data_IF_056004368969
#
_entry.id   IF_056004368969
#
_cell.length_a   1.000
_cell.length_b   1.000
_cell.length_c   1.000
_cell.angle_alpha   90.00
_cell.angle_beta   90.00
_cell.angle_gamma   90.00
#
_symmetry.space_group_name_H-M   'P 1'
#
loop_
_entity.id
_entity.type
_entity.pdbx_description
1 polymer ?
#
# COMPACT_ATOMS: atom_id res chain seq x y z
N UNK A 1 25.40 -34.04 -8.23
CA UNK A 1 25.44 -33.00 -8.55
C UNK A 1 23.63 -32.80 -8.62
N UNK A 2 23.06 -33.79 -9.60
CA UNK A 2 21.48 -33.43 -9.66
C UNK A 2 20.90 -32.70 -8.75
N UNK A 3 21.02 -32.74 -7.83
CA UNK A 3 20.14 -32.70 -6.68
C UNK A 3 20.36 -31.00 -5.55
N UNK A 4 21.33 -30.56 -5.47
CA UNK A 4 21.80 -29.03 -5.33
C UNK A 4 21.02 -28.48 -6.37
N UNK A 5 21.16 -28.58 -7.73
CA UNK A 5 20.24 -27.25 -8.19
C UNK A 5 19.62 -27.12 -8.51
N UNK A 6 18.34 -28.93 -8.29
CA UNK A 6 17.10 -28.61 -7.49
C UNK A 6 16.37 -28.04 -6.55
N UNK A 7 17.37 -27.93 -5.81
CA UNK A 7 17.29 -26.75 -3.77
C UNK A 7 17.63 -25.46 -4.40
N UNK A 8 18.63 -25.07 -5.40
CA UNK A 8 19.43 -23.65 -5.91
C UNK A 8 17.67 -23.28 -6.40
N UNK A 9 17.06 -24.05 -7.70
CA UNK A 9 15.92 -23.43 -8.32
C UNK A 9 14.54 -23.33 -7.38
N UNK A 10 14.18 -24.36 -6.51
CA UNK A 10 12.95 -24.48 -5.26
C UNK A 10 14.06 -23.07 -4.81
N UNK A 11 14.94 -22.72 -4.02
CA UNK A 11 14.81 -20.94 -3.05
C UNK A 11 14.42 -20.27 -4.24
N UNK A 12 15.11 -19.83 -5.37
CA UNK A 12 14.87 -18.96 -6.56
C UNK A 12 12.97 -18.62 -6.34
N UNK A 13 12.67 -19.29 -6.70
CA UNK A 13 11.49 -19.41 -6.87
C UNK A 13 10.68 -19.05 -5.67
N UNK A 14 10.58 -19.33 -4.77
CA UNK A 14 10.57 -19.01 -3.16
C UNK A 14 10.59 -17.27 -2.54
N UNK A 15 11.77 -16.70 -3.52
CA UNK A 15 12.14 -15.55 -3.11
C UNK A 15 10.57 -14.22 -3.77
N UNK A 16 9.97 -15.02 -5.32
CA UNK A 16 9.33 -13.73 -5.71
C UNK A 16 7.94 -13.47 -5.54
N UNK A 17 7.17 -14.14 -4.48
CA UNK A 17 5.77 -13.83 -4.21
C UNK A 17 6.05 -14.05 -2.40
N UNK A 18 6.72 -13.20 -2.12
CA UNK A 18 6.16 -12.37 -0.96
C UNK A 18 5.60 -11.01 -1.42
N UNK A 19 3.75 -11.41 -1.32
CA UNK A 19 3.25 -9.79 -1.35
C UNK A 19 4.11 -8.88 0.26
N UNK A 20 5.10 -8.10 -0.43
CA UNK A 20 5.60 -7.11 0.75
C UNK A 20 3.67 -6.70 1.24
N UNK A 21 3.55 -7.20 2.10
CA UNK A 21 2.68 -5.76 3.40
C UNK A 21 3.59 -4.91 3.18
N UNK A 22 4.19 -4.17 2.83
CA UNK A 22 5.06 -2.91 2.88
C UNK A 22 3.46 -1.59 3.20
N UNK A 23 3.63 -1.21 4.31
CA UNK A 23 2.50 0.17 4.85
C UNK A 23 3.13 0.86 3.60
N UNK A 24 1.83 1.12 2.96
CA UNK A 24 1.96 2.45 1.93
C UNK A 24 2.61 3.43 2.13
N UNK A 25 2.41 3.75 3.32
CA UNK A 25 2.93 5.39 4.06
C UNK A 25 4.09 4.99 4.95
N UNK A 26 5.28 5.86 4.92
CA UNK A 26 5.83 6.02 6.05
C UNK A 26 5.73 6.23 7.70
N UNK A 27 4.80 7.51 7.21
CA UNK A 27 4.56 8.31 8.15
C UNK A 27 3.06 7.56 9.48
N UNK A 28 2.83 6.25 8.81
CA UNK A 28 1.48 5.98 9.34
C UNK A 28 1.96 4.46 10.07
N UNK A 29 1.70 4.44 11.49
CA UNK A 29 2.21 3.74 12.33
C UNK A 29 1.16 2.21 12.14
N UNK A 30 1.32 1.13 12.19
CA UNK A 30 1.37 0.01 12.04
C UNK A 30 -0.77 -0.06 13.52
N UNK A 31 -0.09 0.12 14.52
CA UNK A 31 -1.16 0.40 15.35
C UNK A 31 -2.19 1.54 15.26
N UNK A 32 -2.21 2.59 14.31
CA UNK A 32 -3.21 3.40 13.90
C UNK A 32 -4.41 3.17 13.69
N UNK A 33 -5.45 3.85 14.42
CA UNK A 33 -6.67 3.08 14.26
C UNK A 33 -7.35 2.93 12.83
N UNK A 34 -6.57 3.43 11.87
CA UNK A 34 -7.10 3.87 10.73
C UNK A 34 -6.16 3.22 9.35
N UNK A 35 -5.03 2.04 9.92
CA UNK A 35 -3.80 1.66 9.20
C UNK A 35 -4.75 0.93 8.11
N UNK A 36 -5.39 -0.04 8.29
CA UNK A 36 -5.91 -1.02 7.70
C UNK A 36 -6.89 -0.28 6.68
N UNK A 37 -7.81 0.59 7.17
CA UNK A 37 -8.55 1.20 5.71
C UNK A 37 -8.12 2.27 5.00
N UNK A 38 -6.85 2.72 5.43
CA UNK A 38 -5.39 3.35 4.66
C UNK A 38 -4.84 2.46 3.15
N UNK A 39 -4.44 1.22 3.62
CA UNK A 39 -4.07 0.23 3.02
C UNK A 39 -5.22 -0.30 1.78
N UNK A 40 -6.64 -0.68 2.18
CA UNK A 40 -7.70 -0.97 1.79
C UNK A 40 -8.20 0.25 0.61
N UNK A 41 -7.96 1.62 1.26
CA UNK A 41 -8.58 2.81 0.01
C UNK A 41 -7.05 2.92 -0.49
N UNK A 42 -5.74 2.65 -0.59
CA UNK A 42 -4.38 2.91 -1.51
C UNK A 42 -4.75 2.06 -2.24
N UNK A 43 -4.86 0.58 -2.04
CA UNK A 43 -4.55 -0.41 -3.23
C UNK A 43 -6.44 0.00 -4.18
N UNK A 44 -7.00 0.31 -3.71
CA UNK A 44 -8.13 0.81 -4.61
C UNK A 44 -7.85 2.22 -5.20
N UNK A 45 -6.96 2.72 -5.20
CA UNK A 45 -6.79 3.92 -6.00
C UNK A 45 -7.37 4.95 -4.95
N UNK A 46 -8.31 5.12 -4.38
CA UNK A 46 -8.88 6.05 -3.23
C UNK A 46 -8.63 7.36 -3.28
N UNK A 47 -7.44 6.57 -2.34
CA UNK A 47 -6.26 7.84 -1.97
C UNK A 47 -4.92 7.24 -2.63
N UNK A 48 -4.23 8.46 -2.37
CA UNK A 48 -2.76 8.37 -2.94
C UNK A 48 -2.13 9.67 -1.73
N UNK A 49 -0.92 9.22 -1.15
CA UNK A 49 0.22 10.25 -0.70
C UNK A 49 0.36 11.42 -0.81
N UNK A 50 1.13 11.88 -0.51
CA UNK A 50 1.78 13.58 -1.14
C UNK A 50 2.94 13.01 -1.69
N UNK A 51 3.78 13.96 -2.63
CA UNK A 51 4.88 13.52 -3.40
C UNK A 51 6.24 13.21 -2.74
N UNK A 52 6.04 13.67 -1.17
CA UNK A 52 7.34 13.01 -0.31
C UNK A 52 7.23 11.48 0.40
N UNK A 53 6.05 11.24 -0.10
CA UNK A 53 5.41 9.46 0.29
C UNK A 53 4.90 9.48 1.43
N UNK A 54 4.26 10.49 2.30
CA UNK A 54 3.77 10.21 3.13
C UNK A 54 2.35 10.27 3.17
N UNK A 55 1.52 10.23 3.86
CA UNK A 55 0.16 10.18 3.76
C UNK A 55 -0.50 11.48 4.92
N UNK A 56 0.24 11.71 5.63
CA UNK A 56 -0.41 12.55 7.03
C UNK A 56 -1.73 12.41 7.91
N UNK A 57 -2.08 10.91 8.37
CA UNK A 57 -2.80 10.53 8.40
C UNK A 57 -3.91 11.51 10.06
N UNK A 58 -3.68 12.41 10.32
CA UNK A 58 -3.48 13.09 11.28
C UNK A 58 -3.81 14.52 11.12
N UNK A 59 -3.71 15.01 9.64
CA UNK A 59 -3.62 16.37 8.98
C UNK A 59 -4.89 16.60 8.44
N UNK A 60 -5.57 17.33 8.48
CA UNK A 60 -7.15 17.99 7.78
C UNK A 60 -6.97 18.06 6.64
N UNK A 61 -8.16 16.94 6.52
CA UNK A 61 -8.32 17.11 4.86
C UNK A 61 -8.96 18.18 4.11
N UNK A 62 -8.37 18.85 3.06
CA UNK A 62 -9.38 20.19 2.23
C UNK A 62 -10.57 19.20 1.76
N UNK A 63 -10.98 20.34 1.36
CA UNK A 63 -12.42 20.19 0.43
C UNK A 63 -12.16 19.35 -0.89
N UNK A 64 -10.75 19.55 -1.30
CA UNK A 64 -10.47 19.45 -2.92
C UNK A 64 -9.93 18.01 -2.70
N UNK A 65 -9.57 17.88 -1.79
CA UNK A 65 -8.49 16.41 -1.30
C UNK A 65 -9.76 15.20 -1.31
N UNK A 66 -10.91 16.14 -0.32
CA UNK A 66 -11.76 15.17 -0.23
C UNK A 66 -12.92 15.29 -1.44
N UNK A 67 -12.97 15.73 -1.99
CA UNK A 67 -13.56 15.87 -3.21
C UNK A 67 -13.17 14.84 -4.11
N UNK A 68 -12.03 14.97 -4.65
CA UNK A 68 -11.13 14.05 -5.47
C UNK A 68 -11.17 12.61 -4.26
N UNK A 69 -11.13 12.33 -3.45
CA UNK A 69 -11.39 10.90 -2.91
C UNK A 69 -13.18 10.21 -2.76
N UNK A 70 -14.08 11.30 -3.12
CA UNK A 70 -15.08 10.64 -3.26
C UNK A 70 -15.42 10.52 -4.83
N UNK A 71 -14.81 11.29 -5.73
CA UNK A 71 -14.87 11.26 -7.01
C UNK A 71 -14.31 9.44 -7.47
N UNK A 72 -13.44 9.65 -7.11
CA UNK A 72 -12.43 7.56 -7.30
C UNK A 72 -13.51 6.79 -5.88
N UNK A 73 -14.01 7.11 -5.80
CA UNK A 73 -14.24 6.22 -4.38
C UNK A 73 -15.81 5.44 -5.08
N UNK A 74 -16.23 6.91 -5.85
CA UNK A 74 -17.56 6.32 -6.73
C UNK A 74 -17.28 5.82 -8.28
N UNK A 75 -15.57 5.74 -8.51
CA UNK A 75 -15.38 5.18 -9.76
C UNK A 75 -15.32 5.95 -11.10
N UNK A 76 -15.32 7.48 -10.84
CA UNK A 76 -15.82 8.62 -11.82
C UNK A 76 -14.48 8.65 -11.66
N UNK A 77 -13.94 9.09 -13.09
CA UNK A 77 -11.99 10.09 -13.41
C UNK A 77 -12.44 11.08 -14.21
#
# INVERSE_FOLDING_TARGET
MKNIFKILTAVLVFSVALPAMAFQFPDVPTNHWAAEQMDILSDKGVIVGYPDGTFRPDENVTRAEFASMAIKALGQE
#
